data_IF_130486129505
#
_entry.id   IF_130486129505
#
_cell.length_a   1.000
_cell.length_b   1.000
_cell.length_c   1.000
_cell.angle_alpha   90.00
_cell.angle_beta   90.00
_cell.angle_gamma   90.00
#
_symmetry.space_group_name_H-M   'P 1'
#
loop_
_entity.id
_entity.type
_entity.pdbx_description
1 polymer ?
#
# COMPACT_ATOMS: atom_id res chain seq x y z
N UNK A 1 -14.42 -6.49 -1.40
CA UNK A 1 -15.21 -5.57 -3.09
C UNK A 1 -14.74 -6.73 -3.86
N UNK A 2 -16.04 -6.72 -4.42
CA UNK A 2 -15.56 -8.08 -5.75
C UNK A 2 -14.95 -7.86 -7.36
N UNK A 3 -14.79 -8.64 -7.79
CA UNK A 3 -13.80 -8.19 -8.92
C UNK A 3 -14.64 -7.78 -9.92
N UNK A 4 -15.96 -8.58 -10.17
CA UNK A 4 -16.75 -7.48 -11.31
C UNK A 4 -17.11 -6.35 -10.91
N UNK A 5 -17.52 -5.90 -9.92
CA UNK A 5 -17.18 -4.35 -9.27
C UNK A 5 -16.51 -3.15 -10.16
N UNK A 6 -14.57 -4.06 -9.39
CA UNK A 6 -13.57 -3.78 -9.91
C UNK A 6 -13.54 -3.37 -11.78
N UNK A 7 -13.98 -4.57 -12.29
CA UNK A 7 -13.53 -4.23 -13.46
C UNK A 7 -15.14 -3.65 -14.49
N UNK A 8 -15.96 -3.26 -13.51
CA UNK A 8 -16.77 -2.21 -14.29
C UNK A 8 -16.72 -0.63 -14.02
N UNK A 9 -15.88 -0.60 -13.05
CA UNK A 9 -15.17 1.13 -12.57
C UNK A 9 -13.96 1.04 -13.86
N UNK A 10 -13.56 0.23 -14.76
CA UNK A 10 -12.29 0.10 -15.77
C UNK A 10 -13.28 0.93 -17.29
N UNK A 11 -12.39 1.39 -17.92
CA UNK A 11 -12.33 1.96 -18.98
C UNK A 11 -12.66 0.84 -20.40
N UNK A 12 -13.51 0.67 -20.98
CA UNK A 12 -13.13 -0.31 -21.99
C UNK A 12 -12.09 -0.49 -22.62
N UNK A 13 -11.09 0.65 -22.84
CA UNK A 13 -9.71 0.28 -23.10
C UNK A 13 -8.62 -0.47 -22.43
N UNK A 14 -8.94 0.25 -21.05
CA UNK A 14 -7.88 -0.96 -20.18
C UNK A 14 -8.60 -2.37 -20.24
N UNK A 15 -10.13 -2.74 -20.62
CA UNK A 15 -11.11 -4.41 -20.31
C UNK A 15 -10.13 -4.82 -21.66
N UNK A 16 -10.07 -4.02 -22.85
CA UNK A 16 -9.60 -4.68 -23.53
C UNK A 16 -8.57 -5.31 -24.01
N UNK A 17 -7.68 -4.33 -23.35
CA UNK A 17 -6.03 -4.81 -23.19
C UNK A 17 -6.07 -5.91 -21.84
N UNK A 18 -6.77 -5.87 -20.63
CA UNK A 18 -6.40 -7.05 -19.93
C UNK A 18 -7.51 -8.68 -20.47
N UNK A 19 -8.33 -8.12 -21.45
CA UNK A 19 -8.94 -9.41 -22.29
C UNK A 19 -8.05 -9.89 -23.01
N UNK A 20 -7.11 -9.10 -23.76
CA UNK A 20 -5.80 -9.53 -24.21
C UNK A 20 -5.07 -10.59 -23.37
N UNK A 21 -4.70 -10.73 -22.46
CA UNK A 21 -4.23 -11.41 -21.43
C UNK A 21 -4.39 -13.02 -21.29
N UNK A 22 -5.87 -12.49 -21.43
CA UNK A 22 -7.03 -13.81 -21.11
C UNK A 22 -7.40 -14.56 -22.36
N UNK A 23 -6.92 -13.56 -23.72
CA UNK A 23 -7.52 -14.60 -24.56
C UNK A 23 -8.76 -14.53 -25.08
N UNK A 24 -9.57 -12.95 -24.40
CA UNK A 24 -10.71 -12.41 -24.70
C UNK A 24 -11.04 -11.48 -25.56
N UNK A 25 -9.77 -11.44 -27.08
CA UNK A 25 -9.81 -10.38 -27.37
C UNK A 25 -10.51 -10.35 -28.60
N UNK A 26 -11.90 -11.47 -28.87
CA UNK A 26 -12.74 -11.03 -29.69
C UNK A 26 -14.31 -10.67 -29.49
N UNK A 27 -14.21 -9.99 -28.03
CA UNK A 27 -15.36 -9.18 -27.60
C UNK A 27 -14.78 -8.01 -27.63
N UNK A 28 -16.17 -7.21 -27.95
CA UNK A 28 -16.36 -5.51 -27.78
C UNK A 28 -17.05 -5.04 -26.99
N UNK A 29 -18.35 -5.31 -26.44
CA UNK A 29 -19.13 -4.89 -25.77
C UNK A 29 -18.45 -5.25 -23.92
N UNK A 30 -18.84 -4.24 -22.89
CA UNK A 30 -17.91 -4.12 -22.21
C UNK A 30 -18.14 -5.33 -21.07
N UNK A 31 -19.42 -5.65 -20.93
CA UNK A 31 -20.81 -6.34 -20.15
C UNK A 31 -19.69 -8.14 -20.95
N UNK A 32 -19.58 -7.98 -21.74
CA UNK A 32 -18.69 -9.63 -22.65
C UNK A 32 -17.27 -9.69 -22.19
N UNK A 33 -16.72 -8.28 -21.84
CA UNK A 33 -15.00 -8.31 -21.51
C UNK A 33 -14.86 -8.57 -20.25
N UNK A 34 -15.93 -7.85 -19.36
CA UNK A 34 -15.97 -8.36 -18.21
C UNK A 34 -16.71 -9.39 -17.68
N UNK A 35 -17.25 -10.27 -18.14
CA UNK A 35 -17.57 -11.64 -18.53
C UNK A 35 -16.36 -12.51 -18.63
N UNK A 36 -16.52 -12.17 -19.62
CA UNK A 36 -14.77 -13.21 -19.98
C UNK A 36 -14.05 -13.39 -18.36
N UNK A 37 -13.56 -11.98 -18.55
CA UNK A 37 -12.39 -12.01 -17.65
C UNK A 37 -12.49 -12.18 -16.12
N UNK A 38 -13.76 -12.23 -15.60
CA UNK A 38 -14.39 -12.57 -14.57
C UNK A 38 -14.40 -14.55 -14.55
N UNK A 39 -14.65 -15.03 -15.61
CA UNK A 39 -14.51 -16.18 -15.65
C UNK A 39 -13.31 -17.09 -15.95
N UNK A 40 -12.47 -16.36 -16.59
CA UNK A 40 -10.78 -17.32 -16.91
C UNK A 40 -10.31 -16.78 -15.33
N UNK A 41 -10.62 -15.69 -14.27
CA UNK A 41 -9.65 -15.82 -13.46
C UNK A 41 -10.26 -16.06 -12.55
N UNK A 42 -11.61 -16.31 -12.02
CA UNK A 42 -12.60 -17.33 -11.45
C UNK A 42 -12.22 -18.83 -11.63
N UNK A 43 -12.11 -19.39 -12.55
CA UNK A 43 -11.78 -20.65 -12.94
C UNK A 43 -10.45 -21.29 -12.34
N UNK A 44 -10.29 -22.26 -11.74
CA UNK A 44 -9.00 -22.07 -10.81
C UNK A 44 -8.00 -23.07 -11.89
N UNK A 45 -8.44 -23.70 -12.63
CA UNK A 45 -7.39 -24.37 -13.30
C UNK A 45 -6.95 -22.98 -14.46
N UNK A 46 -7.97 -22.34 -14.97
CA UNK A 46 -6.87 -21.00 -15.44
C UNK A 46 -6.28 -20.10 -14.74
N UNK A 47 -6.83 -20.04 -13.24
CA UNK A 47 -6.22 -18.79 -12.88
C UNK A 47 -4.97 -19.52 -12.38
N UNK A 48 -4.69 -21.02 -12.29
CA UNK A 48 -2.74 -21.65 -11.89
C UNK A 48 -2.14 -21.22 -13.57
N UNK A 49 -2.65 -21.19 -14.03
CA UNK A 49 -1.85 -21.28 -15.59
C UNK A 49 -1.47 -19.96 -15.44
N UNK A 50 -2.27 -18.18 -15.00
CA UNK A 50 -1.91 -17.11 -15.51
C UNK A 50 -1.08 -16.77 -14.22
N UNK A 51 -1.46 -17.75 -12.82
CA UNK A 51 -0.48 -17.70 -11.80
C UNK A 51 1.61 -18.26 -12.13
N UNK A 52 1.55 -19.20 -13.36
CA UNK A 52 2.97 -19.62 -13.82
C UNK A 52 3.30 -18.82 -14.58
N UNK A 53 2.42 -17.93 -15.11
CA UNK A 53 3.18 -16.64 -15.91
C UNK A 53 3.46 -16.10 -14.92
N UNK A 54 3.21 -15.47 -14.33
CA UNK A 54 3.79 -14.39 -13.41
C UNK A 54 5.45 -14.72 -13.49
N UNK A 55 6.15 -13.60 -13.46
CA UNK A 55 7.61 -13.73 -12.62
C UNK A 55 7.32 -13.61 -10.98
N UNK A 56 9.10 -14.01 -10.98
CA UNK A 56 8.80 -14.45 -9.25
C UNK A 56 8.39 -12.78 -8.42
N UNK A 57 8.87 -12.09 -8.95
CA UNK A 57 8.67 -10.21 -8.17
C UNK A 57 7.16 -10.07 -8.46
N UNK A 58 6.50 -10.45 -9.74
CA UNK A 58 5.09 -10.48 -9.61
C UNK A 58 4.28 -11.32 -8.43
N UNK A 59 4.85 -12.78 -8.66
CA UNK A 59 4.03 -13.95 -7.31
C UNK A 59 4.00 -13.10 -5.73
N UNK A 60 5.57 -12.41 -5.44
CA UNK A 60 5.94 -11.93 -4.65
C UNK A 60 4.73 -10.98 -4.05
N UNK A 61 4.32 -9.88 -5.00
CA UNK A 61 3.64 -8.92 -5.18
C UNK A 61 2.03 -9.28 -4.89
N UNK A 62 1.74 -9.95 -5.25
CA UNK A 62 0.29 -10.79 -4.87
C UNK A 62 0.18 -11.14 -3.96
N UNK A 63 1.36 -12.19 -3.21
CA UNK A 63 1.81 -12.68 -1.94
C UNK A 63 1.53 -11.39 -1.33
N UNK A 64 2.56 -10.71 -1.13
CA UNK A 64 2.05 -9.28 -0.06
C UNK A 64 0.48 -9.20 0.06
N UNK A 65 -0.06 -8.70 -1.20
CA UNK A 65 -1.42 -8.10 -1.46
C UNK A 65 -1.98 -9.10 -0.52
N UNK A 66 -1.88 -10.32 -0.37
CA UNK A 66 -3.05 -11.28 -0.18
C UNK A 66 -2.90 -11.13 1.18
N UNK A 67 -1.73 -11.34 1.92
CA UNK A 67 -1.15 -11.58 3.36
C UNK A 67 -1.62 -10.19 4.02
N UNK A 68 -1.91 -8.76 3.52
CA UNK A 68 -2.39 -7.71 3.73
C UNK A 68 -3.92 -7.48 3.60
N UNK A 69 -4.55 -8.95 3.15
CA UNK A 69 -6.01 -8.73 3.62
C UNK A 69 -6.70 -7.88 2.06
N UNK A 70 -5.55 -8.24 1.11
CA UNK A 70 -6.23 -7.52 -0.16
C UNK A 70 -5.53 -6.26 -0.95
N UNK A 71 -4.49 -5.58 0.35
CA UNK A 71 -4.12 -4.00 0.74
C UNK A 71 -2.97 -4.34 -0.30
N UNK A 72 -2.74 -3.63 -1.26
CA UNK A 72 -1.08 -3.86 -1.99
C UNK A 72 -0.20 -2.46 -1.38
N UNK A 73 0.38 -2.52 -0.15
CA UNK A 73 1.49 -1.35 -0.27
C UNK A 73 2.72 -1.56 -0.88
N UNK A 74 3.24 -0.57 -1.69
CA UNK A 74 4.47 -0.21 -2.62
C UNK A 74 5.17 -0.12 -1.80
N UNK A 75 5.45 0.98 -0.83
CA UNK A 75 6.70 1.32 0.21
C UNK A 75 7.15 -0.05 0.69
N UNK A 76 6.18 -0.49 1.54
CA UNK A 76 6.56 -2.02 2.18
C UNK A 76 7.25 -2.47 1.33
N UNK A 77 6.50 -3.51 0.33
CA UNK A 77 7.05 -3.89 -0.81
C UNK A 77 8.74 -3.54 -1.09
N UNK A 78 8.71 -2.26 -2.12
CA UNK A 78 9.74 -1.71 -2.34
C UNK A 78 11.13 -2.31 -0.76
N UNK A 79 11.16 -2.18 0.22
CA UNK A 79 11.05 -2.14 1.46
C UNK A 79 12.17 -3.22 1.68
N UNK A 80 11.50 -4.56 1.24
CA UNK A 80 11.53 -5.68 1.67
C UNK A 80 12.26 -6.46 0.49
N UNK A 81 11.56 -6.11 -0.85
CA UNK A 81 12.48 -6.85 -1.70
C UNK A 81 13.17 -5.77 -3.11
N UNK A 82 13.02 -4.36 -2.81
CA UNK A 82 13.84 -3.96 -3.43
C UNK A 82 13.77 -3.02 -4.20
N UNK A 83 12.97 -3.73 -4.86
CA UNK A 83 12.20 -2.78 -6.28
C UNK A 83 10.81 -3.28 -6.68
N UNK A 84 10.16 -2.65 -7.64
CA UNK A 84 8.72 -3.07 -8.32
C UNK A 84 8.84 -4.03 -9.01
N UNK A 85 7.64 -4.50 -9.37
CA UNK A 85 7.34 -5.84 -11.34
C UNK A 85 7.69 -4.66 -12.14
N UNK A 86 8.74 -4.76 -12.51
CA UNK A 86 9.19 -4.55 -14.23
C UNK A 86 7.97 -4.42 -15.45
N UNK A 87 7.65 -3.20 -15.51
CA UNK A 87 6.95 -2.95 -16.45
C UNK A 87 7.30 -2.81 -17.71
N UNK A 88 6.85 -3.25 -18.58
CA UNK A 88 7.00 -2.57 -20.13
C UNK A 88 6.85 -0.98 -20.31
N UNK A 89 8.22 -0.53 -20.10
CA UNK A 89 7.86 1.48 -20.49
C UNK A 89 7.56 1.14 -21.97
N UNK A 90 5.96 1.80 -22.17
CA UNK A 90 5.63 3.11 -23.21
C UNK A 90 6.70 3.85 -23.96
N UNK A 91 6.66 3.95 -24.70
CA UNK A 91 7.99 5.41 -25.32
C UNK A 91 7.37 6.79 -23.90
N UNK A 92 8.36 7.71 -23.77
CA UNK A 92 8.04 8.45 -22.81
C UNK A 92 6.78 9.82 -23.59
N UNK A 93 6.31 9.34 -24.24
CA UNK A 93 5.15 10.22 -24.85
C UNK A 93 3.87 9.81 -24.92
N UNK A 94 4.01 7.92 -24.43
CA UNK A 94 2.92 7.29 -24.96
C UNK A 94 1.96 7.05 -23.49
N UNK A 95 0.77 7.82 -23.31
CA UNK A 95 0.11 6.79 -21.89
C UNK A 95 -0.88 5.65 -22.32
N UNK A 96 -0.52 4.91 -23.04
CA UNK A 96 -0.59 3.14 -23.07
C UNK A 96 0.60 2.89 -22.13
N UNK A 97 -0.24 2.46 -21.04
CA UNK A 97 0.66 1.29 -20.26
C UNK A 97 0.42 0.03 -21.23
N UNK A 98 1.19 -0.74 -21.32
CA UNK A 98 1.28 -2.41 -21.56
C UNK A 98 0.89 -3.02 -20.52
N UNK A 99 -0.01 -3.72 -20.65
CA UNK A 99 -0.68 -4.76 -19.70
C UNK A 99 0.39 -5.46 -19.17
N UNK A 100 1.10 -6.02 -18.13
CA UNK A 100 1.55 -7.46 -17.87
C UNK A 100 0.35 -8.22 -16.66
N UNK A 101 0.64 -9.85 -17.09
CA UNK A 101 0.00 -10.83 -16.10
C UNK A 101 -0.29 -10.42 -14.66
N UNK A 102 0.31 -9.22 -14.25
CA UNK A 102 0.33 -8.90 -12.62
C UNK A 102 -1.18 -7.84 -12.52
N UNK A 103 -1.21 -7.44 -13.66
CA UNK A 103 -2.63 -6.55 -13.93
C UNK A 103 -4.02 -7.22 -13.92
N UNK A 104 -3.96 -8.51 -13.83
CA UNK A 104 -5.02 -9.67 -13.51
C UNK A 104 -5.48 -10.11 -12.83
N UNK A 105 -4.78 -9.95 -11.35
CA UNK A 105 -4.63 -9.33 -10.38
C UNK A 105 -4.99 -8.58 -9.27
N UNK A 106 -3.71 -7.82 -9.33
CA UNK A 106 -3.91 -6.63 -8.51
C UNK A 106 -4.36 -4.91 -9.52
N UNK A 107 -5.50 -4.92 -9.07
CA UNK A 107 -6.49 -3.71 -9.87
C UNK A 107 -6.06 -2.62 -9.93
N UNK A 108 -5.25 -1.29 -10.19
CA UNK A 108 -5.54 -0.13 -9.74
C UNK A 108 -7.06 0.21 -10.17
N UNK A 109 -7.78 1.00 -8.54
CA UNK A 109 -8.89 2.16 -8.90
C UNK A 109 -9.69 2.57 -9.95
N UNK A 110 -7.96 3.44 -10.16
CA UNK A 110 -8.19 4.32 -11.71
C UNK A 110 -7.50 3.92 -12.43
N UNK A 111 -8.00 4.27 -14.08
CA UNK A 111 -7.62 3.28 -15.45
C UNK A 111 -6.36 4.05 -16.17
N UNK A 112 -5.79 5.25 -15.12
CA UNK A 112 -4.87 6.31 -15.44
C UNK A 112 -3.73 6.45 -15.25
N UNK A 113 -3.66 5.74 -13.61
CA UNK A 113 -2.46 5.48 -12.98
C UNK A 113 -1.33 4.51 -13.15
N UNK A 114 0.03 4.69 -12.54
CA UNK A 114 0.48 3.92 -12.52
C UNK A 114 1.02 3.63 -10.95
N UNK A 115 0.95 1.88 -11.41
CA UNK A 115 1.42 1.62 -10.24
C UNK A 115 2.02 1.65 -9.09
N UNK A 116 2.58 2.28 -8.80
CA UNK A 116 3.20 3.74 -8.14
C UNK A 116 2.57 4.88 -7.44
N UNK A 117 1.69 5.25 -8.31
CA UNK A 117 0.62 6.19 -7.65
C UNK A 117 -0.41 6.27 -6.66
N UNK A 118 -1.23 4.66 -6.75
CA UNK A 118 -2.05 4.43 -6.28
C UNK A 118 -2.15 2.75 -6.03
N UNK A 119 -2.39 2.77 -4.50
CA UNK A 119 -2.14 1.20 -3.84
C UNK A 119 -3.57 0.66 -4.39
N UNK A 120 -2.86 -0.65 -5.61
CA UNK A 120 -3.69 -1.61 -6.31
C UNK A 120 -4.34 -2.24 -5.23
N UNK A 121 -5.28 -3.14 -5.35
CA UNK A 121 -6.11 -4.03 -4.45
C UNK A 121 -6.76 -5.14 -5.34
N UNK A 122 -6.40 -6.36 -4.99
CA UNK A 122 -7.05 -7.66 -4.88
C UNK A 122 -8.00 -7.74 -4.65
N UNK A 123 -9.24 -8.36 -5.31
CA UNK A 123 -10.56 -8.59 -5.06
C UNK A 123 -10.74 -9.36 -3.95
N UNK A 124 -11.76 -9.20 -3.10
CA UNK A 124 -11.60 -9.97 -1.95
C UNK A 124 -12.43 -11.53 -2.20
N UNK A 125 -13.34 -11.99 -3.48
CA UNK A 125 -13.85 -13.04 -3.67
C UNK A 125 -13.12 -13.54 -4.79
N UNK A 126 -10.96 -13.11 -5.07
CA UNK A 126 -10.36 -13.65 -5.68
C UNK A 126 -9.08 -14.55 -4.19
N UNK A 127 -9.30 -13.61 -3.20
CA UNK A 127 -8.23 -14.52 -1.62
C UNK A 127 -8.39 -16.18 -1.82
N UNK A 128 -9.61 -16.59 -1.39
CA UNK A 128 -9.86 -17.49 -1.29
C UNK A 128 -9.44 -18.66 -2.38
N UNK A 129 -9.28 -17.95 -3.73
CA UNK A 129 -9.10 -19.19 -4.80
C UNK A 129 -7.29 -19.19 -4.78
N UNK A 130 -6.63 -18.09 -3.68
CA UNK A 130 -5.79 -17.56 -3.86
C UNK A 130 -4.52 -18.31 -2.43
N UNK A 131 -5.31 -19.52 -1.63
CA UNK A 131 -4.99 -19.71 -0.52
C UNK A 131 -3.62 -20.86 -0.63
N UNK A 132 -3.98 -21.65 -1.77
CA UNK A 132 -3.21 -22.67 -2.13
C UNK A 132 -1.98 -22.41 -3.03
N UNK A 133 -2.14 -21.15 -3.74
CA UNK A 133 -0.75 -20.53 -4.44
C UNK A 133 -0.01 -19.91 -4.41
N UNK A 134 -0.54 -18.93 -2.82
CA UNK A 134 0.01 -18.47 -2.65
C UNK A 134 1.02 -18.80 -1.29
N UNK A 135 2.91 -18.43 -1.35
CA UNK A 135 3.45 -19.05 -0.71
C UNK A 135 3.21 -18.37 0.46
N UNK A 136 3.58 -18.92 1.86
CA UNK A 136 3.64 -18.01 3.07
C UNK A 136 4.93 -16.53 3.34
N UNK A 137 4.79 -15.42 3.58
CA UNK A 137 4.93 -14.61 3.55
C UNK A 137 6.80 -14.42 3.80
N UNK A 138 7.75 -14.09 3.43
CA UNK A 138 8.84 -14.15 3.90
C UNK A 138 9.00 -13.47 4.93
N UNK A 139 9.70 -14.04 5.88
CA UNK A 139 9.84 -13.44 7.15
C UNK A 139 10.92 -12.16 6.94
N UNK A 140 10.13 -11.05 7.26
CA UNK A 140 10.67 -9.89 7.17
C UNK A 140 12.29 -9.36 7.82
N UNK A 141 12.88 -9.72 7.30
CA UNK A 141 14.62 -9.63 7.61
C UNK A 141 15.02 -8.21 8.09
N UNK A 142 14.75 -7.57 8.85
CA UNK A 142 14.88 -6.03 9.09
C UNK A 142 16.50 -6.18 9.23
N UNK A 143 17.18 -6.11 8.03
CA UNK A 143 18.70 -5.79 7.72
C UNK A 143 19.34 -4.35 7.87
N UNK A 144 19.55 -4.05 9.15
CA UNK A 144 20.17 -2.99 10.21
C UNK A 144 19.53 -1.73 10.29
N UNK A 145 19.24 -0.66 11.14
CA UNK A 145 20.25 -0.03 11.66
C UNK A 145 20.37 -0.25 13.52
N UNK A 146 20.81 -1.00 14.25
CA UNK A 146 21.56 -1.14 15.82
C UNK A 146 22.54 0.48 15.97
N UNK A 147 22.42 1.18 15.77
CA UNK A 147 23.32 2.02 16.15
C UNK A 147 22.75 2.83 17.22
N UNK A 148 23.49 1.78 18.24
CA UNK A 148 22.76 2.20 19.62
C UNK A 148 23.47 3.67 19.90
N UNK A 149 22.51 4.38 19.83
CA UNK A 149 22.74 5.53 20.78
C UNK A 149 23.57 5.73 22.39
N UNK A 150 24.57 5.47 22.21
CA UNK A 150 25.34 6.30 23.39
C UNK A 150 24.71 7.20 23.78
N UNK A 151 23.63 7.32 24.45
CA UNK A 151 23.34 8.57 25.23
C UNK A 151 24.68 9.21 26.29
N UNK A 152 25.55 10.16 25.50
CA UNK A 152 25.96 11.12 26.28
C UNK A 152 25.29 11.59 27.65
N UNK A 153 25.23 10.62 28.30
CA UNK A 153 25.06 12.15 29.93
C UNK A 153 25.61 12.67 30.15
N UNK A 154 26.37 13.57 28.89
CA UNK A 154 26.76 14.97 30.10
C UNK A 154 26.20 15.85 30.73
N UNK A 155 25.82 15.16 31.42
CA UNK A 155 25.39 16.18 32.75
C UNK A 155 26.45 17.57 33.54
N UNK A 156 26.46 18.72 32.61
CA UNK A 156 27.34 19.91 32.40
C UNK A 156 26.23 20.84 33.59
N UNK A 157 26.26 20.23 35.27
CA UNK A 157 25.95 21.43 35.87
C UNK A 157 26.61 22.69 35.42
N UNK A 158 26.07 23.86 34.93
CA UNK A 158 27.02 25.47 35.00
C UNK A 158 25.36 25.80 34.66
N UNK A 159 24.29 26.17 35.28
CA UNK A 159 23.72 27.37 34.82
C UNK A 159 22.74 28.00 36.14
N UNK A 160 23.97 28.79 36.67
CA UNK A 160 23.32 29.23 38.03
C UNK A 160 24.30 30.95 38.33
N UNK A 161 24.06 31.51 36.99
CA UNK A 161 24.70 32.90 37.26
C UNK A 161 23.66 33.69 35.60
N UNK A 162 22.33 33.69 36.19
CA UNK A 162 22.14 34.90 34.87
C UNK A 162 20.58 35.38 35.65
N UNK A 163 20.05 35.41 36.28
CA UNK A 163 19.00 35.81 36.88
C UNK A 163 19.20 36.40 38.49
N UNK A 164 19.72 37.51 38.03
CA UNK A 164 19.82 38.55 39.65
C UNK A 164 18.67 39.76 38.60
N UNK A 165 17.74 40.14 40.19
CA UNK A 165 16.63 40.97 39.79
C UNK A 165 16.62 42.31 39.85
N UNK A 166 16.40 43.18 38.64
CA UNK A 166 15.71 44.57 38.51
C UNK A 166 14.85 45.00 39.49
N UNK A 167 14.44 46.58 40.23
CA UNK A 167 13.39 46.23 41.23
C UNK A 167 12.98 48.03 40.20
N UNK A 168 11.93 48.01 40.78
CA UNK A 168 10.46 49.29 40.39
C UNK A 168 9.46 48.73 39.84
N UNK A 169 8.29 48.84 40.29
CA UNK A 169 7.38 49.49 40.98
C UNK A 169 6.28 50.62 40.27
N UNK A 170 5.30 50.67 40.19
CA UNK A 170 4.20 49.72 40.64
C UNK A 170 2.75 50.43 39.59
N UNK A 171 1.71 49.39 40.29
CA UNK A 171 0.11 50.04 40.09
C UNK A 171 -0.95 49.14 39.61
N UNK A 172 -1.92 49.08 40.56
CA UNK A 172 -3.10 48.48 41.00
C UNK A 172 -3.71 47.89 39.85
N UNK A 173 -4.00 46.51 39.78
CA UNK A 173 -5.85 46.52 40.02
C UNK A 173 -5.93 44.77 40.03
N UNK A 174 -6.81 44.19 41.44
CA UNK A 174 -8.02 43.78 41.27
C UNK A 174 -8.19 42.56 39.89
N UNK A 175 -7.70 40.77 40.39
CA UNK A 175 -8.82 40.08 40.43
C UNK A 175 -8.44 38.81 40.94
N UNK A 176 -9.77 38.33 41.69
CA UNK A 176 -9.39 36.90 42.13
C UNK A 176 -9.80 35.63 41.57
N UNK A 177 -9.92 34.80 42.42
CA UNK A 177 -10.54 33.54 42.00
C UNK A 177 -10.16 32.83 40.46
N UNK A 178 -9.53 31.65 40.25
CA UNK A 178 -10.71 30.33 40.16
C UNK A 178 -9.60 28.74 40.84
N UNK A 179 -9.75 28.39 41.76
CA UNK A 179 -10.13 27.32 42.80
C UNK A 179 -10.41 26.38 41.99
N UNK A 180 -9.15 25.03 42.05
CA UNK A 180 -9.97 23.84 41.99
C UNK A 180 -9.71 22.86 40.75
N UNK A 181 -8.51 22.31 41.51
CA UNK A 181 -8.69 20.56 41.80
C UNK A 181 -7.67 19.45 42.64
N UNK A 182 -8.33 18.99 43.63
CA UNK A 182 -8.05 18.11 44.69
C UNK A 182 -8.05 17.06 43.84
N UNK A 183 -6.79 16.04 44.29
CA UNK A 183 -7.08 14.35 44.18
C UNK A 183 -5.83 14.13 45.16
N UNK A 184 -5.91 13.60 46.36
CA UNK A 184 -5.45 12.77 47.30
C UNK A 184 -4.80 11.40 46.63
N UNK A 185 -3.87 10.85 47.04
CA UNK A 185 -3.37 9.47 46.77
C UNK A 185 -2.78 9.62 47.82
N UNK A 186 -3.18 8.61 49.30
CA UNK A 186 -2.76 8.30 50.46
C UNK A 186 -1.82 6.95 49.83
N UNK A 187 -1.11 6.52 50.46
CA UNK A 187 0.22 5.32 50.55
C UNK A 187 -0.48 3.91 50.42
#
# INVERSE_FOLDING_TARGET
MELSEILYQQTNDTLKRLAGLCGCSGQTRKDDLVRCIHKIVMTPDSLRRLWDKLDDLSKKAVASAYHNGGEFNAAAFVAQYGSLPDRPQSSRFSWEIKPIPLDLFLYSPTPYHAFNIYSPVLPGDLLPLLENLVPPPDKFQVSGCRKRLKLRRDVSASWLSLFAPRPSRPVCTIWWLICGWSTKVKC
#
